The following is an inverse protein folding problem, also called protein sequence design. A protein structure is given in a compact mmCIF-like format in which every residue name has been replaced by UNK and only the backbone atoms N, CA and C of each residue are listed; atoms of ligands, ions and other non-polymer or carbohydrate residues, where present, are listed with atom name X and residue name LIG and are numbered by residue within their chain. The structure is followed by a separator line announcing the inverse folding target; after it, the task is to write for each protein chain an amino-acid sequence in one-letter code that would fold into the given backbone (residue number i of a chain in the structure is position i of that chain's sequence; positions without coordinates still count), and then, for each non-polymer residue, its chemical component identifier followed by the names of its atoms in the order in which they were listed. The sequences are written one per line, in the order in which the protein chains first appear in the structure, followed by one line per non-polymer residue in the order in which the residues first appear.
data_IF_735759992132
#
_entry.id   IF_735759992132
#
_cell.length_a   1.000
_cell.length_b   1.000
_cell.length_c   1.000
_cell.angle_alpha   90.00
_cell.angle_beta   90.00
_cell.angle_gamma   90.00
#
_symmetry.space_group_name_H-M   'P 1'
#
loop_
_entity.id
_entity.type
_entity.pdbx_description
1 polymer ?
#
# COMPACT_ATOMS: atom_id res chain seq x y z
N UNK A 1 -1.79 -48.00 -6.69
CA UNK A 1 -2.25 -47.12 -6.34
C UNK A 1 -2.87 -46.02 -7.18
N UNK A 2 -3.88 -46.44 -8.09
CA UNK A 2 -4.31 -45.45 -9.28
C UNK A 2 -4.97 -44.25 -8.47
N UNK A 3 -5.33 -42.97 -9.38
CA UNK A 3 -5.31 -42.68 -10.32
C UNK A 3 -5.06 -41.48 -11.13
N UNK A 4 -4.68 -41.58 -12.35
CA UNK A 4 -5.44 -41.08 -13.78
C UNK A 4 -5.30 -39.53 -13.70
N UNK A 5 -5.35 -38.56 -14.84
CA UNK A 5 -5.29 -37.94 -14.97
C UNK A 5 -5.34 -37.78 -16.57
N UNK A 6 -6.73 -37.75 -16.83
CA UNK A 6 -6.69 -37.82 -18.17
C UNK A 6 -6.76 -36.71 -19.15
N UNK A 7 -6.08 -36.37 -20.12
CA UNK A 7 -5.99 -35.71 -20.92
C UNK A 7 -6.92 -35.22 -22.02
N UNK A 8 -7.66 -33.68 -21.55
CA UNK A 8 -8.67 -33.72 -22.77
C UNK A 8 -7.69 -32.94 -24.03
N UNK A 9 -7.82 -34.01 -24.98
CA UNK A 9 -8.01 -33.54 -26.54
C UNK A 9 -8.93 -32.30 -26.82
N UNK A 10 -8.60 -31.15 -27.17
CA UNK A 10 -9.84 -29.90 -27.36
C UNK A 10 -9.58 -30.54 -29.07
N UNK A 11 -10.69 -30.79 -29.38
CA UNK A 11 -11.07 -31.04 -30.82
C UNK A 11 -11.31 -29.59 -31.44
N UNK A 12 -10.39 -29.27 -32.37
CA UNK A 12 -10.37 -28.29 -33.28
C UNK A 12 -11.10 -28.59 -34.61
N UNK A 13 -12.23 -28.33 -34.34
CA UNK A 13 -12.66 -28.44 -36.08
C UNK A 13 -13.42 -26.74 -36.21
N UNK A 14 -12.42 -27.46 -37.28
CA UNK A 14 -11.65 -26.56 -38.91
C UNK A 14 -13.35 -26.00 -39.32
N UNK A 15 -13.96 -25.01 -39.39
CA UNK A 15 -14.96 -24.56 -39.87
C UNK A 15 -14.01 -22.90 -40.36
N UNK A 16 -14.19 -22.82 -42.07
CA UNK A 16 -14.03 -21.83 -42.76
C UNK A 16 -14.21 -20.47 -42.51
N UNK A 17 -13.32 -19.61 -42.65
CA UNK A 17 -12.73 -18.59 -42.84
C UNK A 17 -14.04 -17.59 -43.49
N UNK A 18 -14.33 -17.09 -42.38
CA UNK A 18 -15.38 -15.63 -43.12
C UNK A 18 -15.21 -14.51 -42.08
N UNK A 19 -14.68 -13.10 -42.48
CA UNK A 19 -14.08 -11.56 -41.61
C UNK A 19 -13.56 -11.88 -40.24
N UNK A 20 -12.02 -11.48 -41.04
CA UNK A 20 -10.88 -10.60 -40.63
C UNK A 20 -11.08 -8.76 -40.44
N UNK A 21 -12.58 -8.71 -40.50
CA UNK A 21 -13.09 -7.22 -40.63
C UNK A 21 -13.13 -6.53 -38.67
N UNK A 22 -12.87 -6.69 -37.69
CA UNK A 22 -12.83 -6.14 -36.69
C UNK A 22 -11.59 -6.59 -36.12
N UNK A 23 -10.33 -6.03 -36.28
CA UNK A 23 -8.86 -5.90 -35.00
C UNK A 23 -9.24 -5.97 -33.98
N UNK A 24 -8.87 -6.24 -33.05
CA UNK A 24 -8.91 -6.88 -31.41
C UNK A 24 -9.86 -4.88 -30.76
N UNK A 25 -8.92 -4.36 -30.94
CA UNK A 25 -9.06 -2.57 -30.33
C UNK A 25 -9.52 -1.35 -31.25
N UNK A 26 -10.04 -1.87 -31.88
CA UNK A 26 -10.46 -0.41 -32.84
C UNK A 26 -12.01 -0.01 -32.48
N UNK A 27 -11.95 0.90 -31.86
CA UNK A 27 -13.35 1.46 -31.58
C UNK A 27 -14.15 1.65 -32.20
N UNK A 28 -15.01 0.73 -32.97
CA UNK A 28 -16.47 0.97 -33.19
C UNK A 28 -17.26 2.23 -33.06
N UNK A 29 -17.58 3.18 -33.43
CA UNK A 29 -18.55 4.40 -33.04
C UNK A 29 -20.07 3.33 -33.00
N UNK A 30 -19.77 2.86 -32.01
CA UNK A 30 -21.74 2.97 -31.32
C UNK A 30 -22.21 4.06 -31.00
N UNK A 31 -23.28 4.66 -31.76
CA UNK A 31 -23.84 6.05 -31.17
C UNK A 31 -23.72 5.77 -29.53
N UNK A 32 -23.32 6.98 -29.12
CA UNK A 32 -24.34 7.74 -27.69
C UNK A 32 -24.10 7.21 -26.53
N UNK A 33 -22.66 6.68 -26.53
CA UNK A 33 -22.22 6.95 -24.82
C UNK A 33 -20.97 7.05 -24.76
N UNK A 34 -20.43 7.96 -24.16
CA UNK A 34 -19.40 8.01 -23.68
C UNK A 34 -18.69 7.32 -22.99
N UNK A 35 -16.99 7.24 -22.78
CA UNK A 35 -16.14 6.39 -21.91
C UNK A 35 -16.75 6.69 -20.55
N UNK A 36 -16.80 8.06 -20.46
CA UNK A 36 -17.17 8.41 -18.79
C UNK A 36 -18.44 8.14 -18.28
N UNK A 37 -19.21 8.20 -19.07
CA UNK A 37 -20.98 7.57 -19.00
C UNK A 37 -20.90 5.69 -18.49
N UNK A 38 -20.10 5.26 -19.69
CA UNK A 38 -19.75 3.85 -19.45
C UNK A 38 -18.97 3.47 -18.45
N UNK A 39 -18.46 3.91 -17.63
CA UNK A 39 -17.61 3.67 -16.54
C UNK A 39 -18.77 3.56 -15.24
N UNK A 40 -19.37 4.90 -15.67
CA UNK A 40 -19.99 5.35 -13.88
C UNK A 40 -21.20 4.90 -14.19
N UNK A 41 -22.51 4.72 -14.96
CA UNK A 41 -23.83 4.04 -14.92
C UNK A 41 -23.41 2.89 -14.29
N UNK A 42 -24.69 2.25 -13.47
CA UNK A 42 -24.45 1.03 -12.84
C UNK A 42 -24.86 -0.05 -13.41
N UNK A 43 -24.37 -1.49 -13.21
CA UNK A 43 -24.42 -2.55 -14.56
C UNK A 43 -26.23 -2.76 -14.88
N UNK A 44 -26.73 -2.34 -13.71
CA UNK A 44 -28.34 -2.62 -13.46
C UNK A 44 -28.69 -1.64 -14.65
N UNK A 45 -28.20 -0.41 -14.85
CA UNK A 45 -28.72 0.70 -15.74
C UNK A 45 -28.33 0.86 -16.92
N UNK A 46 -26.54 0.21 -16.95
CA UNK A 46 -26.21 -0.24 -18.56
C UNK A 46 -27.11 -1.33 -19.40
N UNK A 47 -27.28 -1.94 -18.62
CA UNK A 47 -27.87 -3.25 -19.19
C UNK A 47 -29.65 -3.12 -19.62
N UNK A 48 -30.02 -1.97 -18.83
CA UNK A 48 -31.17 -1.65 -19.73
C UNK A 48 -31.40 -0.77 -20.51
N UNK A 49 -30.56 0.25 -20.28
CA UNK A 49 -29.76 1.32 -21.60
C UNK A 49 -29.85 0.35 -22.59
N UNK A 50 -28.88 -0.17 -22.98
CA UNK A 50 -28.44 -1.29 -24.00
C UNK A 50 -29.70 -1.62 -24.53
N UNK A 51 -30.59 -2.35 -24.24
CA UNK A 51 -31.52 -3.19 -24.87
C UNK A 51 -32.86 -2.49 -24.79
N UNK A 52 -32.76 -1.30 -24.46
CA UNK A 52 -33.83 -0.13 -24.92
C UNK A 52 -33.39 0.60 -26.06
N UNK A 53 -31.91 0.53 -26.32
CA UNK A 53 -31.68 1.04 -27.55
C UNK A 53 -31.60 -0.38 -28.50
N UNK A 54 -32.30 -1.43 -28.37
CA UNK A 54 -32.57 -1.95 -29.48
C UNK A 54 -30.80 -2.93 -30.05
N UNK A 55 -29.83 -2.93 -28.93
CA UNK A 55 -28.88 -3.49 -29.00
C UNK A 55 -29.06 -4.88 -29.80
N UNK A 56 -27.89 -5.64 -30.19
CA UNK A 56 -27.97 -7.20 -30.06
C UNK A 56 -27.32 -7.93 -29.15
N UNK A 57 -27.09 -9.22 -29.40
CA UNK A 57 -26.57 -9.79 -28.29
C UNK A 57 -25.20 -9.30 -28.16
N UNK A 58 -24.06 -9.66 -29.55
CA UNK A 58 -23.01 -9.12 -29.94
C UNK A 58 -22.53 -7.78 -29.14
N UNK A 59 -23.24 -6.71 -30.06
CA UNK A 59 -23.17 -5.71 -29.46
C UNK A 59 -23.30 -5.33 -28.15
N UNK A 60 -24.48 -5.95 -27.13
CA UNK A 60 -23.93 -5.56 -26.06
C UNK A 60 -22.59 -6.08 -25.43
N UNK A 61 -22.08 -7.80 -25.97
CA UNK A 61 -20.96 -8.15 -25.09
C UNK A 61 -19.96 -6.90 -25.48
N UNK A 62 -19.66 -6.35 -26.76
CA UNK A 62 -18.72 -5.50 -27.43
C UNK A 62 -18.91 -4.52 -26.26
N UNK A 63 -20.07 -3.73 -25.94
CA UNK A 63 -20.31 -2.89 -24.59
C UNK A 63 -19.74 -3.00 -23.46
N UNK A 64 -19.92 -4.29 -22.97
CA UNK A 64 -19.36 -4.50 -21.58
C UNK A 64 -18.04 -4.79 -21.28
N UNK A 65 -17.76 -5.69 -22.90
CA UNK A 65 -16.35 -5.68 -22.81
C UNK A 65 -15.39 -4.34 -22.93
N UNK A 66 -15.86 -3.27 -23.35
CA UNK A 66 -15.31 -1.94 -23.51
C UNK A 66 -15.18 -1.74 -22.16
N UNK A 67 -16.23 -1.72 -21.68
CA UNK A 67 -16.53 -0.88 -20.20
C UNK A 67 -14.83 -1.65 -19.53
N UNK A 68 -15.08 -3.40 -19.34
CA UNK A 68 -14.59 -3.77 -18.73
C UNK A 68 -12.79 -3.08 -18.89
N UNK A 69 -12.20 -3.40 -19.95
CA UNK A 69 -11.20 -2.31 -20.47
C UNK A 69 -10.91 -1.32 -19.74
N UNK A 70 -11.92 -0.33 -19.93
CA UNK A 70 -12.00 1.12 -19.23
C UNK A 70 -11.71 1.16 -17.61
N UNK A 71 -12.60 0.12 -17.41
CA UNK A 71 -12.68 -0.21 -15.61
C UNK A 71 -11.33 -0.31 -15.07
N UNK A 72 -10.80 -1.52 -15.91
CA UNK A 72 -9.50 -2.03 -15.22
C UNK A 72 -8.34 -0.77 -15.81
N UNK A 73 -8.23 0.03 -16.75
CA UNK A 73 -7.50 1.02 -17.29
C UNK A 73 -7.62 1.82 -16.09
N UNK A 74 -8.67 2.26 -15.05
CA UNK A 74 -8.95 2.79 -14.10
C UNK A 74 -8.34 2.37 -12.76
N UNK A 75 -8.45 1.39 -12.75
CA UNK A 75 -8.30 -0.04 -11.44
C UNK A 75 -6.71 0.34 -11.29
N UNK A 76 -5.87 0.22 -12.80
CA UNK A 76 -4.24 0.17 -12.84
C UNK A 76 -4.12 1.61 -12.11
N UNK A 77 -4.25 2.98 -12.91
CA UNK A 77 -4.08 3.83 -12.37
C UNK A 77 -4.39 4.17 -10.15
N UNK A 78 -5.24 3.89 -10.29
CA UNK A 78 -5.52 3.62 -8.74
C UNK A 78 -4.63 2.65 -7.83
N UNK A 79 -4.38 1.93 -8.54
CA UNK A 79 -3.48 0.75 -8.06
C UNK A 79 -2.08 1.23 -7.83
N UNK A 80 -1.02 1.75 -8.75
CA UNK A 80 -0.42 2.75 -8.85
C UNK A 80 -0.32 3.94 -7.43
N UNK A 81 -1.66 4.61 -7.49
CA UNK A 81 -1.69 5.78 -6.65
C UNK A 81 -1.84 5.44 -5.48
N UNK A 82 -2.40 4.87 -4.87
CA UNK A 82 -2.20 3.95 -3.69
C UNK A 82 -0.64 2.70 -2.89
N UNK A 83 -0.28 2.71 -4.11
CA UNK A 83 1.09 1.97 -4.25
C UNK A 83 2.26 3.27 -3.73
N UNK A 84 1.92 4.59 -4.21
CA UNK A 84 2.78 5.30 -4.22
C UNK A 84 2.46 6.54 -2.93
N UNK A 85 1.00 6.80 -2.28
CA UNK A 85 0.89 7.29 -1.31
C UNK A 85 1.01 6.28 0.12
N UNK A 86 1.27 4.29 0.22
CA UNK A 86 1.12 4.12 1.00
C UNK A 86 2.87 3.67 1.40
N UNK A 87 3.54 4.00 -0.11
CA UNK A 87 5.34 4.15 0.01
C UNK A 87 5.62 6.04 1.01
N UNK A 88 5.18 6.85 0.40
CA UNK A 88 5.36 7.80 1.08
C UNK A 88 4.71 8.10 2.44
N UNK A 89 3.49 7.20 3.11
CA UNK A 89 3.63 6.93 4.05
C UNK A 89 4.61 6.43 5.15
N UNK A 90 5.22 5.17 4.67
CA UNK A 90 5.84 4.80 5.27
C UNK A 90 7.30 5.50 5.22
N UNK A 91 7.51 5.96 4.55
CA UNK A 91 8.91 7.21 4.00
C UNK A 91 8.39 8.10 5.38
N UNK A 92 7.29 8.66 5.72
CA UNK A 92 7.18 9.53 6.65
C UNK A 92 7.00 9.37 7.70
N UNK A 93 6.60 8.14 8.38
CA UNK A 93 6.47 7.10 9.70
C UNK A 93 8.12 6.93 9.72
N UNK A 94 8.76 6.20 9.03
CA UNK A 94 10.45 5.80 9.19
C UNK A 94 11.18 7.19 9.79
N UNK A 95 10.90 8.30 9.08
CA UNK A 95 11.55 9.71 9.38
C UNK A 95 11.20 9.93 10.33
N UNK A 96 9.81 10.01 11.25
CA UNK A 96 9.66 10.53 12.41
C UNK A 96 10.17 9.40 13.04
N UNK A 97 9.95 8.64 13.43
CA UNK A 97 10.54 7.40 14.16
C UNK A 97 12.11 7.58 14.28
N UNK A 98 12.95 7.86 13.13
CA UNK A 98 14.28 8.43 13.30
C UNK A 98 14.65 9.56 13.59
N UNK A 99 13.92 10.44 14.33
CA UNK A 99 13.83 12.03 14.58
C UNK A 99 13.42 11.36 16.02
N UNK A 100 13.02 10.41 16.63
CA UNK A 100 12.69 10.44 18.09
C UNK A 100 13.50 9.88 18.52
N UNK A 101 13.69 8.67 17.55
CA UNK A 101 15.00 8.06 18.40
C UNK A 101 16.72 8.90 19.09
N UNK A 102 16.66 9.41 17.85
CA UNK A 102 18.01 10.81 17.90
C UNK A 102 17.53 11.69 19.45
N UNK A 103 16.16 12.19 19.34
CA UNK A 103 15.96 12.76 20.63
C UNK A 103 16.34 12.12 21.89
N UNK A 104 15.67 10.70 21.85
CA UNK A 104 15.86 10.19 23.09
C UNK A 104 16.97 9.53 23.63
N UNK A 105 17.96 9.44 22.44
CA UNK A 105 19.85 9.35 22.44
C UNK A 105 20.28 10.18 23.10
N UNK A 106 19.94 11.66 22.63
CA UNK A 106 20.66 12.57 23.32
C UNK A 106 20.10 12.96 24.57
N UNK A 107 18.97 12.70 24.94
CA UNK A 107 18.81 13.14 25.99
C UNK A 107 18.69 11.53 27.66
N UNK A 108 19.15 10.63 26.63
CA UNK A 108 19.70 9.64 27.43
C UNK A 108 21.59 9.94 27.69
N UNK A 109 21.88 10.53 26.42
CA UNK A 109 23.44 10.91 26.77
C UNK A 109 23.71 11.88 27.72
N UNK A 110 22.49 12.92 27.63
CA UNK A 110 22.38 14.25 28.84
C UNK A 110 22.60 13.41 30.28
N UNK A 111 21.35 12.70 30.58
CA UNK A 111 20.84 12.05 31.40
C UNK A 111 21.94 11.18 32.25
N UNK A 112 22.99 10.57 31.28
CA UNK A 112 24.13 9.67 31.96
C UNK A 112 25.25 10.95 32.39
N UNK A 113 25.58 11.83 31.59
CA UNK A 113 26.17 12.97 32.45
C UNK A 113 25.71 13.96 33.24
N UNK A 114 24.64 13.81 33.44
CA UNK A 114 24.26 14.29 34.76
C UNK A 114 24.61 13.27 35.89
N UNK A 115 23.94 12.18 35.42
CA UNK A 115 24.81 10.81 36.38
C UNK A 115 25.75 11.12 37.27
N UNK A 116 26.91 11.35 36.12
CA UNK A 116 28.24 11.37 36.00
C UNK A 116 28.77 12.51 37.11
N UNK A 117 28.22 13.75 36.80
CA UNK A 117 28.24 14.75 37.55
C UNK A 117 27.55 15.02 38.91
N UNK A 118 26.84 14.21 39.15
CA UNK A 118 26.46 14.33 40.37
C UNK A 118 27.34 13.33 41.40
N UNK A 119 27.70 11.58 40.57
CA UNK A 119 28.61 11.32 41.14
C UNK A 119 29.91 11.85 41.49
N UNK A 120 30.69 12.24 40.79
CA UNK A 120 31.91 13.13 40.82
C UNK A 120 31.79 14.18 42.44
N UNK A 121 30.77 14.77 42.08
CA UNK A 121 30.39 15.59 43.41
C UNK A 121 30.15 15.11 44.61
N UNK A 122 29.38 13.91 44.43
CA UNK A 122 29.08 13.51 46.05
C UNK A 122 30.73 12.61 46.23
N UNK A 123 31.56 11.78 45.52
CA UNK A 123 32.67 11.65 45.77
C UNK A 123 33.61 12.54 46.28
N UNK A 124 33.63 13.82 45.85
CA UNK A 124 34.03 15.13 46.53
C UNK A 124 34.23 15.04 47.45
N UNK A 125 32.68 15.43 47.51
CA UNK A 125 31.91 15.34 49.54
C UNK A 125 32.81 14.56 50.50
N UNK A 126 32.10 13.16 50.04
CA UNK A 126 33.12 11.96 50.52
C UNK A 126 34.22 12.04 51.12
N UNK A 127 34.98 12.26 49.88
CA UNK A 127 36.73 12.99 50.15
C UNK A 127 36.74 14.06 51.46
N UNK A 128 36.46 14.99 51.16
CA UNK A 128 36.42 15.98 52.17
C UNK A 128 35.67 15.51 53.18
N UNK A 129 34.69 14.78 53.58
CA UNK A 129 34.37 14.05 54.96
C UNK A 129 35.37 13.64 55.54
N UNK A 130 35.97 12.43 54.60
CA UNK A 130 36.94 11.95 55.17
C UNK A 130 38.14 12.42 55.64
N UNK A 131 38.23 13.29 55.05
CA UNK A 131 40.22 13.87 54.95
C UNK A 131 39.48 14.95 56.52
N UNK A 132 38.16 15.00 56.77
CA UNK A 132 38.10 16.31 58.04
C UNK A 132 37.62 15.19 59.11
N UNK A 133 37.80 13.97 59.54
CA UNK A 133 37.27 13.33 60.05
C UNK A 133 36.13 13.30 60.80
N UNK A 134 34.74 13.87 59.51
CA UNK A 134 33.55 14.07 59.82
C UNK A 134 32.83 12.81 59.00
N UNK A 135 32.23 11.95 60.58
CA UNK A 135 31.34 11.15 60.48
C UNK A 135 30.07 11.02 59.86
N UNK A 136 30.03 9.91 58.54
CA UNK A 136 29.49 9.72 57.81
C UNK A 136 28.44 8.73 57.81
N UNK A 137 27.18 8.88 57.84
CA UNK A 137 25.91 7.87 57.95
C UNK A 137 26.36 6.88 57.08
N UNK A 138 26.06 6.05 58.05
CA UNK A 138 26.07 4.42 57.50
C UNK A 138 25.21 3.98 55.75
N UNK A 139 23.73 5.41 55.77
CA UNK A 139 23.19 5.12 54.54
C UNK A 139 23.91 5.88 53.53
N UNK A 140 25.21 6.08 53.65
CA UNK A 140 25.52 6.68 52.76
C UNK A 140 26.69 6.09 52.51
N UNK A 141 27.19 5.13 53.02
CA UNK A 141 28.36 4.44 52.97
C UNK A 141 28.23 3.55 51.70
N UNK A 142 28.32 3.45 50.65
CA UNK A 142 29.06 2.57 49.01
C UNK A 142 27.97 2.92 48.31
N UNK A 143 27.30 4.10 47.65
CA UNK A 143 26.81 4.51 46.65
C UNK A 143 27.45 5.28 45.82
#
# INVERSE_FOLDING_TARGET
MDPLQQSRSRNIKSTMVTDDLYAPLSPCPIPDISDDELVSISVRDLNRTLKMRGLNREEIVRMKQRRRTLKNRGYAASCRIKRIEQKDVLETEKSHEWIELEQMHEENEHCSREIENWKKKYNALLQFAAHNDIPIPPELEGC
#
